data_IF_265766514833
#
_entry.id   IF_265766514833
#
_cell.length_a   1.000
_cell.length_b   1.000
_cell.length_c   1.000
_cell.angle_alpha   90.00
_cell.angle_beta   90.00
_cell.angle_gamma   90.00
#
_symmetry.space_group_name_H-M   'P 1'
#
loop_
_entity.id
_entity.type
_entity.pdbx_description
1 polymer ?
#
# COMPACT_ATOMS: atom_id res chain seq x y z
N UNK A 1 6.08 -0.96 49.83
CA UNK A 1 5.83 -2.02 48.26
C UNK A 1 5.65 -1.66 46.75
N UNK A 2 6.33 -0.32 46.18
CA UNK A 2 5.81 0.03 45.03
C UNK A 2 6.29 -1.04 43.64
N UNK A 3 4.59 -0.95 43.75
CA UNK A 3 5.05 -2.08 42.66
C UNK A 3 5.31 -0.54 41.17
N UNK A 4 6.37 -1.59 40.44
CA UNK A 4 6.83 -0.96 39.28
C UNK A 4 5.55 -0.54 38.57
N UNK A 5 5.09 0.94 37.95
CA UNK A 5 4.17 1.34 37.41
C UNK A 5 4.76 0.77 35.33
N UNK A 6 5.96 0.76 35.59
CA UNK A 6 5.80 0.68 33.96
C UNK A 6 5.83 -1.39 33.43
N UNK A 7 4.93 -1.35 32.74
CA UNK A 7 4.76 -2.42 32.13
C UNK A 7 5.87 -3.02 31.28
N UNK A 8 6.70 -4.29 31.61
CA UNK A 8 7.57 -4.74 30.37
C UNK A 8 7.58 -4.26 29.28
N UNK A 9 6.25 -4.65 28.53
CA UNK A 9 5.96 -4.37 27.34
C UNK A 9 6.37 -2.92 26.78
N UNK A 10 5.75 -1.84 27.67
CA UNK A 10 5.78 -0.62 27.29
C UNK A 10 7.35 -0.07 27.31
N UNK A 11 8.44 -0.66 27.98
CA UNK A 11 10.06 -0.51 28.13
C UNK A 11 9.87 -0.56 26.54
N UNK A 12 9.65 -2.13 25.88
CA UNK A 12 10.14 -2.40 24.68
C UNK A 12 9.83 -1.52 23.52
N UNK A 13 8.36 -1.13 23.54
CA UNK A 13 7.57 -0.19 22.66
C UNK A 13 8.49 0.85 22.65
N UNK A 14 9.10 1.47 24.23
CA UNK A 14 9.22 2.77 24.07
C UNK A 14 11.03 2.64 23.01
N UNK A 15 11.49 1.61 23.55
CA UNK A 15 12.85 1.10 23.19
C UNK A 15 12.80 1.80 21.18
N UNK A 16 11.78 0.72 20.57
CA UNK A 16 11.45 0.82 19.63
C UNK A 16 11.20 1.99 18.70
N UNK A 17 10.39 2.80 19.58
CA UNK A 17 9.66 4.05 18.78
C UNK A 17 10.93 5.24 19.02
N UNK A 18 12.04 5.02 19.81
CA UNK A 18 13.34 5.57 19.77
C UNK A 18 14.19 5.34 18.85
N UNK A 19 14.34 4.17 18.88
CA UNK A 19 15.33 3.68 17.30
C UNK A 19 14.64 4.44 16.06
N UNK A 20 13.27 3.86 15.56
CA UNK A 20 12.70 4.73 14.53
C UNK A 20 12.62 6.03 14.56
N UNK A 21 12.54 6.99 15.48
CA UNK A 21 12.71 8.30 15.27
C UNK A 21 14.46 8.15 15.38
N UNK A 22 15.44 8.09 15.97
CA UNK A 22 16.39 8.00 15.16
C UNK A 22 16.77 7.64 13.87
N UNK A 23 16.21 6.60 13.39
CA UNK A 23 16.28 6.46 12.20
C UNK A 23 15.79 7.54 11.12
N UNK A 24 14.45 8.18 11.31
CA UNK A 24 13.87 8.80 10.69
C UNK A 24 14.68 9.88 10.36
N UNK A 25 15.36 10.20 11.95
CA UNK A 25 15.96 11.54 12.00
C UNK A 25 17.15 11.98 10.88
N UNK A 26 18.20 10.48 10.30
CA UNK A 26 19.06 10.36 9.82
C UNK A 26 19.12 9.96 8.41
N UNK A 27 17.78 9.62 7.97
CA UNK A 27 17.36 8.91 7.04
C UNK A 27 17.31 10.61 6.03
N UNK A 28 17.19 11.45 5.90
CA UNK A 28 17.76 12.48 5.08
C UNK A 28 18.95 12.83 4.40
N UNK A 29 19.60 12.90 5.48
CA UNK A 29 20.93 13.07 5.15
C UNK A 29 21.42 11.56 4.71
N UNK A 30 21.21 10.37 5.47
CA UNK A 30 21.41 9.10 4.25
C UNK A 30 21.00 9.17 2.85
N UNK A 31 20.24 9.75 2.79
CA UNK A 31 19.26 9.77 1.54
C UNK A 31 20.05 10.24 0.30
N UNK A 32 20.47 11.60 0.92
CA UNK A 32 21.30 12.52 -0.10
C UNK A 32 22.48 12.00 -0.34
N UNK A 33 23.08 11.22 0.62
CA UNK A 33 24.11 10.29 0.22
C UNK A 33 24.53 9.73 -0.60
N UNK A 34 23.59 8.73 -0.60
CA UNK A 34 22.96 7.55 -1.49
C UNK A 34 22.50 8.03 -2.67
N UNK A 35 22.13 9.30 -2.78
CA UNK A 35 20.74 9.67 -3.94
C UNK A 35 19.66 8.91 -3.91
N UNK A 36 19.54 8.27 -3.42
CA UNK A 36 18.33 7.20 -3.29
C UNK A 36 17.14 7.70 -2.54
N UNK A 37 15.36 7.91 -2.88
CA UNK A 37 14.02 8.57 -2.57
C UNK A 37 14.42 8.34 -1.17
N UNK A 38 13.22 9.12 -0.07
CA UNK A 38 13.90 8.89 1.19
C UNK A 38 13.34 7.72 1.70
N UNK A 39 11.97 7.42 1.18
CA UNK A 39 11.02 6.47 1.28
C UNK A 39 12.13 5.14 0.88
N UNK A 40 12.95 5.12 0.30
CA UNK A 40 13.65 3.48 0.02
C UNK A 40 14.98 3.24 1.10
N UNK A 41 15.13 4.90 1.53
CA UNK A 41 16.44 4.90 2.31
C UNK A 41 15.56 4.28 3.68
N UNK A 42 14.54 4.63 3.86
CA UNK A 42 14.15 4.14 5.65
C UNK A 42 13.44 2.86 5.96
N UNK A 43 13.77 2.62 4.22
CA UNK A 43 13.13 0.90 4.48
C UNK A 43 14.58 0.15 4.50
N UNK A 44 15.39 0.66 3.76
CA UNK A 44 17.54 -0.27 4.33
C UNK A 44 17.28 0.14 5.90
N UNK A 45 17.42 0.89 6.06
CA UNK A 45 17.02 1.71 7.28
C UNK A 45 17.00 0.69 8.73
N UNK A 46 15.46 0.45 8.15
CA UNK A 46 14.86 -0.37 9.00
C UNK A 46 15.08 -1.54 9.06
N UNK A 47 15.03 -2.45 7.48
CA UNK A 47 15.89 -3.15 7.39
C UNK A 47 17.41 -3.88 8.12
N UNK A 48 18.28 -2.96 8.20
CA UNK A 48 19.55 -2.66 8.95
C UNK A 48 19.81 -3.12 10.39
N UNK A 49 18.75 -2.11 10.86
CA UNK A 49 18.47 -2.07 12.35
C UNK A 49 18.26 -2.89 13.05
N UNK A 50 16.73 -3.97 12.03
CA UNK A 50 16.24 -5.66 12.57
C UNK A 50 17.01 -6.10 12.39
N UNK A 51 17.82 -6.63 11.30
CA UNK A 51 18.92 -7.79 11.64
C UNK A 51 20.05 -7.59 12.51
N UNK A 52 20.37 -6.14 12.94
CA UNK A 52 21.17 -6.20 14.08
C UNK A 52 20.52 -6.44 15.65
N UNK A 53 19.50 -7.03 15.50
CA UNK A 53 18.54 -7.13 16.73
C UNK A 53 17.79 -5.72 18.25
N UNK A 54 17.90 -4.42 17.00
CA UNK A 54 17.69 -3.39 17.50
C UNK A 54 15.95 -3.59 18.06
N UNK A 55 15.11 -4.13 17.45
CA UNK A 55 13.91 -4.32 17.28
C UNK A 55 13.72 -5.34 18.41
N UNK A 56 12.66 -5.43 19.25
CA UNK A 56 12.23 -6.12 19.68
C UNK A 56 10.60 -6.53 19.36
N UNK A 57 10.40 -8.29 19.48
CA UNK A 57 8.69 -8.53 18.87
C UNK A 57 7.87 -7.57 19.74
N UNK A 58 7.17 -7.10 19.52
CA UNK A 58 6.18 -6.41 20.38
C UNK A 58 4.67 -6.51 19.26
N UNK A 59 3.38 -6.75 20.07
CA UNK A 59 2.14 -6.56 19.43
C UNK A 59 1.92 -5.28 18.74
N UNK A 60 1.94 -4.38 20.03
CA UNK A 60 1.82 -3.03 19.67
C UNK A 60 2.30 -2.37 18.57
N UNK A 61 3.51 -2.59 18.68
CA UNK A 61 4.52 -1.87 16.75
C UNK A 61 3.89 -2.63 15.92
N UNK A 62 3.54 -3.86 16.07
CA UNK A 62 3.07 -4.48 14.82
C UNK A 62 1.48 -4.39 14.59
N UNK A 63 0.57 -3.75 15.36
CA UNK A 63 -0.32 -3.07 14.47
C UNK A 63 -0.10 -1.63 14.19
N UNK A 64 0.79 -0.84 14.82
CA UNK A 64 1.02 0.52 14.57
C UNK A 64 1.21 0.08 12.96
N UNK A 65 2.23 -0.62 12.65
CA UNK A 65 2.99 -0.67 11.33
C UNK A 65 1.79 -1.02 10.29
N UNK A 66 0.61 -1.72 10.74
CA UNK A 66 -0.08 -2.24 9.89
C UNK A 66 -0.83 -1.37 9.92
N UNK A 67 -1.69 -0.30 10.75
CA UNK A 67 -2.33 1.01 10.61
C UNK A 67 -1.45 2.02 9.45
N UNK A 68 -0.51 2.22 9.70
CA UNK A 68 0.44 2.80 8.64
C UNK A 68 0.83 2.33 7.21
N UNK A 69 0.63 1.10 6.79
CA UNK A 69 0.75 0.58 5.52
C UNK A 69 -0.72 0.82 5.15
N UNK A 70 -2.12 0.51 5.97
CA UNK A 70 -3.74 0.89 5.66
C UNK A 70 -4.23 2.45 4.82
N UNK A 71 -2.89 3.36 6.24
CA UNK A 71 -3.02 4.79 5.65
C UNK A 71 -2.12 5.65 4.31
N UNK A 72 -1.06 3.88 3.99
CA UNK A 72 -0.17 4.65 3.01
C UNK A 72 -1.06 4.04 1.63
N UNK A 73 -1.81 3.04 1.68
CA UNK A 73 -2.95 2.32 0.89
C UNK A 73 -3.45 2.99 0.85
N UNK A 74 -4.55 3.52 1.62
CA UNK A 74 -5.71 4.72 1.40
C UNK A 74 -5.17 5.85 0.81
N UNK A 75 -3.67 6.86 1.07
CA UNK A 75 -3.20 7.89 0.32
C UNK A 75 -2.83 7.55 -0.90
N UNK A 76 -2.57 6.46 -1.39
CA UNK A 76 -2.63 5.92 -2.42
C UNK A 76 -3.66 5.63 -3.37
N UNK A 77 -4.56 5.28 -2.80
CA UNK A 77 -6.43 4.88 -3.92
C UNK A 77 -6.71 6.55 -3.74
N UNK A 78 -6.19 7.58 -3.16
CA UNK A 78 -7.37 8.97 -3.11
C UNK A 78 -5.98 9.70 -4.36
N UNK A 79 -4.56 9.39 -4.19
CA UNK A 79 -3.88 9.79 -5.22
C UNK A 79 -4.43 9.16 -6.91
N UNK A 80 -4.91 8.19 -6.82
CA UNK A 80 -4.89 7.61 -7.93
C UNK A 80 -6.24 8.20 -8.98
N UNK A 81 -5.97 8.79 -10.16
CA UNK A 81 -7.08 9.14 -11.12
C UNK A 81 -7.70 7.80 -11.50
N UNK A 82 -8.60 7.49 -11.71
CA UNK A 82 -9.70 6.17 -12.46
C UNK A 82 -10.20 7.00 -13.74
N UNK A 83 -10.12 8.28 -13.58
CA UNK A 83 -11.11 9.03 -14.46
C UNK A 83 -9.90 9.25 -16.00
N UNK A 84 -8.59 9.46 -16.03
CA UNK A 84 -7.39 9.48 -16.38
C UNK A 84 -6.96 8.03 -16.88
N UNK A 85 -7.56 6.99 -16.06
CA UNK A 85 -6.96 5.32 -16.92
C UNK A 85 -8.33 5.09 -17.78
N UNK A 86 -9.59 5.56 -17.56
CA UNK A 86 -10.80 5.04 -18.20
C UNK A 86 -10.61 6.03 -19.59
N UNK A 87 -9.82 7.01 -19.62
CA UNK A 87 -9.88 8.36 -20.90
C UNK A 87 -8.16 7.89 -21.42
N UNK A 88 -7.31 7.09 -21.33
CA UNK A 88 -6.14 6.63 -21.76
C UNK A 88 -6.17 6.08 -23.19
N UNK A 89 -5.40 6.15 -24.21
CA UNK A 89 -5.37 5.89 -25.28
C UNK A 89 -4.93 4.30 -25.00
N UNK A 90 -6.01 3.54 -26.13
CA UNK A 90 -6.13 2.16 -26.17
C UNK A 90 -4.55 1.49 -26.52
N UNK A 91 -3.50 2.41 -27.04
CA UNK A 91 -2.00 1.58 -27.09
C UNK A 91 -1.60 1.49 -25.65
N UNK A 92 -1.67 2.49 -24.69
CA UNK A 92 -1.00 2.63 -23.57
C UNK A 92 -1.48 1.49 -23.03
N UNK A 93 -2.80 1.43 -22.39
CA UNK A 93 -3.29 0.01 -22.15
C UNK A 93 -3.01 -1.51 -22.78
N UNK A 94 -3.11 -1.23 -24.51
CA UNK A 94 -2.20 -2.89 -24.94
C UNK A 94 -0.85 -2.83 -24.01
N UNK A 95 -0.02 -1.67 -24.37
CA UNK A 95 1.53 -1.88 -23.60
C UNK A 95 1.16 -2.57 -22.14
N UNK A 96 0.69 -1.72 -21.20
CA UNK A 96 0.42 -2.24 -20.10
C UNK A 96 -0.25 -3.82 -20.15
N UNK A 97 -1.13 -4.06 -20.74
CA UNK A 97 -1.37 -5.62 -20.41
C UNK A 97 -0.04 -6.43 -21.03
N UNK A 98 0.46 -6.13 -22.17
CA UNK A 98 1.65 -7.13 -22.39
C UNK A 98 2.69 -7.28 -21.38
N UNK A 99 2.93 -5.72 -20.80
CA UNK A 99 4.04 -5.59 -19.70
C UNK A 99 3.81 -6.38 -18.57
N UNK A 100 2.57 -6.54 -18.18
CA UNK A 100 2.43 -7.01 -16.90
C UNK A 100 2.50 -8.88 -17.42
N UNK A 101 1.82 -9.24 -18.59
CA UNK A 101 2.22 -10.43 -18.92
C UNK A 101 3.56 -11.13 -19.50
N UNK A 102 4.00 -10.20 -19.25
CA UNK A 102 5.85 -10.35 -19.74
C UNK A 102 6.00 -10.86 -18.03
N UNK A 103 5.39 -9.80 -17.52
CA UNK A 103 6.03 -9.85 -15.79
C UNK A 103 6.28 -11.22 -15.30
N UNK A 104 4.78 -11.13 -15.36
CA UNK A 104 4.17 -12.98 -14.61
C UNK A 104 5.06 -13.97 -15.63
N UNK A 105 5.42 -14.11 -16.81
CA UNK A 105 6.01 -14.90 -18.03
C UNK A 105 7.51 -14.74 -17.60
N UNK A 106 8.29 -13.75 -17.05
CA UNK A 106 9.52 -14.06 -16.56
C UNK A 106 9.27 -14.60 -15.19
N UNK A 107 8.49 -13.79 -14.39
CA UNK A 107 8.70 -14.80 -12.78
C UNK A 107 8.31 -16.00 -13.14
N UNK A 108 7.16 -16.88 -13.55
CA UNK A 108 6.69 -18.65 -14.12
C UNK A 108 8.53 -18.83 -14.75
N UNK A 109 9.44 -17.90 -15.55
CA UNK A 109 10.50 -18.59 -15.67
C UNK A 109 11.47 -18.98 -14.55
N UNK A 110 11.73 -17.80 -13.80
CA UNK A 110 12.64 -17.51 -12.72
C UNK A 110 12.42 -18.82 -12.06
N UNK A 111 10.42 -19.08 -11.12
CA UNK A 111 10.38 -20.06 -10.54
C UNK A 111 10.64 -21.46 -10.67
N UNK A 112 11.07 -21.87 -12.08
CA UNK A 112 11.31 -23.09 -12.88
C UNK A 112 12.43 -23.27 -13.15
N UNK A 113 13.70 -21.98 -13.07
CA UNK A 113 14.88 -22.58 -12.73
C UNK A 113 15.48 -22.68 -11.64
N UNK A 114 15.21 -22.15 -10.41
CA UNK A 114 15.28 -22.49 -9.49
C UNK A 114 14.81 -23.14 -8.23
N UNK A 115 13.32 -23.90 -9.34
CA UNK A 115 12.62 -24.60 -8.05
C UNK A 115 11.79 -24.22 -7.22
N UNK A 116 11.75 -22.97 -7.15
CA UNK A 116 10.56 -21.95 -6.12
C UNK A 116 9.25 -22.83 -6.23
N UNK A 117 8.59 -22.81 -4.56
CA UNK A 117 7.02 -22.91 -4.67
C UNK A 117 5.97 -21.84 -5.81
N UNK A 118 4.92 -22.09 -6.28
CA UNK A 118 4.50 -21.89 -7.16
C UNK A 118 3.75 -20.77 -6.81
N UNK A 119 3.32 -20.33 -5.36
CA UNK A 119 3.18 -19.50 -4.83
C UNK A 119 4.08 -17.80 -5.46
N UNK A 120 5.50 -18.30 -5.58
CA UNK A 120 6.25 -17.21 -5.98
C UNK A 120 6.13 -17.09 -7.22
N UNK A 121 5.40 -16.93 -8.30
CA UNK A 121 4.61 -17.45 -9.73
C UNK A 121 4.12 -15.77 -9.16
N UNK A 122 3.35 -15.37 -8.46
CA UNK A 122 2.20 -14.48 -7.49
C UNK A 122 3.18 -13.38 -7.38
N UNK A 123 3.59 -13.79 -6.63
CA UNK A 123 4.66 -12.99 -5.59
C UNK A 123 5.62 -11.60 -5.92
N UNK A 124 6.26 -12.66 -6.87
CA UNK A 124 7.25 -11.95 -7.29
C UNK A 124 6.90 -10.34 -8.15
N UNK A 125 5.63 -10.86 -9.15
CA UNK A 125 5.28 -9.23 -10.31
C UNK A 125 4.25 -8.56 -9.45
N UNK A 126 4.46 -8.76 -8.01
CA UNK A 126 3.33 -7.92 -7.37
C UNK A 126 4.17 -6.74 -7.17
N UNK A 127 2.91 -5.77 -7.65
CA UNK A 127 3.39 -4.09 -7.39
C UNK A 127 2.99 -3.52 -6.58
N UNK A 128 3.52 -2.81 -5.59
CA UNK A 128 2.77 -2.03 -4.67
C UNK A 128 2.81 -0.30 -4.92
N UNK A 129 1.17 0.05 -5.14
CA UNK A 129 0.94 1.26 -5.18
C UNK A 129 1.02 2.35 -4.01
N UNK A 130 1.21 1.42 -3.04
CA UNK A 130 0.99 2.87 -1.88
C UNK A 130 2.86 2.99 -1.66
N UNK A 131 3.81 2.35 -2.15
CA UNK A 131 5.19 3.31 -2.62
C UNK A 131 5.67 3.80 -3.29
N UNK A 132 4.60 3.63 -4.60
CA UNK A 132 4.76 4.49 -5.81
C UNK A 132 3.91 5.85 -5.30
N UNK A 133 2.81 6.23 -4.27
CA UNK A 133 2.84 7.31 -3.72
C UNK A 133 3.44 7.98 -2.89
N UNK A 134 4.40 7.65 -1.70
CA UNK A 134 5.49 8.50 -1.90
C UNK A 134 6.04 8.59 -2.45
N UNK A 135 6.99 8.17 -3.59
CA UNK A 135 7.19 8.37 -4.35
C UNK A 135 6.89 10.21 -5.43
N UNK A 136 5.64 9.69 -5.20
CA UNK A 136 5.15 11.65 -5.97
C UNK A 136 5.36 12.40 -4.74
N UNK A 137 4.80 12.24 -3.56
CA UNK A 137 5.63 13.35 -1.98
C UNK A 137 7.16 13.60 -2.77
N UNK A 138 7.77 12.57 -3.27
CA UNK A 138 9.28 12.99 -3.13
C UNK A 138 9.95 14.10 -4.62
N UNK A 139 9.28 13.53 -5.38
CA UNK A 139 9.72 13.62 -6.72
C UNK A 139 8.13 14.90 -7.55
N UNK A 140 7.03 15.32 -7.13
CA UNK A 140 6.33 15.79 -7.47
C UNK A 140 5.44 15.47 -8.46
N UNK A 141 4.42 15.92 -8.53
CA UNK A 141 3.68 14.93 -9.48
C UNK A 141 3.54 15.51 -11.56
N UNK A 142 4.15 16.36 -11.50
CA UNK A 142 4.57 15.98 -12.96
C UNK A 142 5.52 15.78 -13.97
N UNK A 143 5.52 14.44 -13.11
CA UNK A 143 6.39 13.43 -13.53
C UNK A 143 5.72 12.36 -14.40
N UNK A 144 5.91 12.54 -15.92
CA UNK A 144 4.91 11.70 -16.84
C UNK A 144 5.17 9.91 -16.16
N UNK A 145 6.43 9.55 -15.78
CA UNK A 145 6.70 8.17 -16.14
C UNK A 145 5.97 7.77 -14.78
N UNK A 146 6.06 8.33 -13.72
CA UNK A 146 5.35 8.30 -12.28
C UNK A 146 3.70 8.04 -12.61
N UNK A 147 2.88 9.19 -13.50
CA UNK A 147 1.57 8.85 -13.74
C UNK A 147 1.48 7.34 -14.62
N UNK A 148 1.62 6.95 -15.06
CA UNK A 148 2.32 5.85 -16.01
C UNK A 148 1.99 4.73 -15.18
N UNK A 149 3.59 5.09 -14.00
CA UNK A 149 3.29 3.55 -13.31
C UNK A 149 2.65 3.57 -12.48
N UNK A 150 1.75 4.20 -11.77
CA UNK A 150 0.81 4.34 -10.98
C UNK A 150 -0.61 3.85 -11.93
N UNK A 151 -0.63 4.37 -13.30
CA UNK A 151 -1.70 3.46 -13.68
C UNK A 151 -1.54 2.25 -14.38
N UNK A 152 -0.67 1.60 -14.34
CA UNK A 152 0.22 0.39 -14.71
C UNK A 152 0.39 -0.39 -13.33
N UNK A 153 0.58 0.28 -12.28
CA UNK A 153 0.35 -0.37 -11.11
C UNK A 153 -1.05 -0.58 -10.39
N UNK A 154 -1.76 -0.09 -9.88
CA UNK A 154 -2.87 -0.14 -9.88
C UNK A 154 -3.84 -1.17 -11.06
N UNK A 155 -3.91 -1.41 -11.98
CA UNK A 155 -4.38 -2.24 -13.20
C UNK A 155 -3.44 -4.05 -12.60
N UNK A 156 -2.48 -3.63 -12.10
CA UNK A 156 -1.54 -4.40 -11.95
C UNK A 156 -2.20 -5.22 -10.37
N UNK A 157 -1.71 -4.29 -9.49
CA UNK A 157 -2.85 -4.60 -8.25
C UNK A 157 -4.23 -5.43 -8.16
N UNK A 158 -4.96 -4.82 -9.15
CA UNK A 158 -6.11 -5.76 -9.48
C UNK A 158 -6.34 -6.81 -9.86
N UNK A 159 -5.29 -7.25 -10.87
CA UNK A 159 -4.87 -8.20 -11.35
C UNK A 159 -4.21 -9.25 -10.24
N UNK A 160 -3.46 -8.53 -9.63
CA UNK A 160 -2.92 -9.28 -8.50
C UNK A 160 -3.41 -10.15 -7.37
N UNK A 161 -4.62 -9.19 -6.98
CA UNK A 161 -5.76 -9.41 -6.15
C UNK A 161 -6.74 -10.73 -6.43
N UNK A 162 -6.95 -11.02 -7.96
CA UNK A 162 -7.78 -11.85 -7.94
C UNK A 162 -7.17 -12.94 -8.23
N UNK A 163 -5.43 -12.94 -8.78
CA UNK A 163 -5.11 -14.04 -8.99
C UNK A 163 -4.50 -14.84 -7.62
N UNK A 164 -4.40 -13.61 -6.58
CA UNK A 164 -3.88 -14.16 -5.10
C UNK A 164 -5.24 -14.82 -4.62
N UNK A 165 -6.20 -14.59 -4.66
CA UNK A 165 -7.38 -15.25 -4.14
C UNK A 165 -7.88 -16.46 -4.56
N UNK A 166 -7.60 -16.52 -6.09
CA UNK A 166 -7.92 -17.55 -6.49
C UNK A 166 -6.62 -18.58 -6.31
N UNK A 167 -5.30 -18.20 -6.70
CA UNK A 167 -3.94 -19.20 -5.66
C UNK A 167 -4.39 -19.53 -3.82
N UNK A 168 -5.35 -18.72 -3.31
CA UNK A 168 -5.27 -18.84 -1.85
C UNK A 168 -6.29 -19.78 -1.74
N UNK A 169 -7.49 -19.94 -2.63
CA UNK A 169 -8.35 -20.97 -2.69
C UNK A 169 -7.68 -21.68 -2.81
N UNK A 170 -6.79 -22.53 -3.99
CA UNK A 170 -6.75 -24.26 -4.64
C UNK A 170 -5.33 -24.24 -3.24
N UNK A 171 -4.89 -23.25 -3.05
CA UNK A 171 -3.53 -23.57 -2.10
C UNK A 171 -4.39 -24.45 -0.48
N UNK A 172 -5.65 -24.80 -0.27
CA UNK A 172 -6.39 -24.99 0.82
C UNK A 172 -6.75 -26.51 0.23
N UNK A 173 -6.18 -27.56 0.87
CA UNK A 173 -6.14 -28.73 0.86
C UNK A 173 -7.87 -29.25 1.05
N UNK A 174 -8.41 -30.15 -0.70
CA UNK A 174 -9.53 -30.21 -0.24
C UNK A 174 -10.28 -29.53 -1.01
N UNK A 175 -10.10 -28.48 -1.72
CA UNK A 175 -11.22 -27.77 -2.58
C UNK A 175 -11.57 -28.16 -3.56
N UNK A 176 -12.62 -28.21 -3.99
CA UNK A 176 -13.40 -28.27 -5.28
C UNK A 176 -13.54 -27.00 -5.74
N UNK A 177 -13.76 -26.85 -7.28
CA UNK A 177 -14.13 -25.89 -8.13
C UNK A 177 -15.07 -24.46 -7.50
N UNK A 178 -16.41 -25.15 -6.33
CA UNK A 178 -16.96 -24.53 -5.85
C UNK A 178 -16.39 -23.75 -4.89
N UNK A 179 -15.72 -24.06 -4.41
CA UNK A 179 -14.83 -23.25 -3.07
C UNK A 179 -13.94 -22.13 -3.51
N UNK A 180 -13.30 -22.09 -4.81
CA UNK A 180 -12.83 -21.45 -5.71
C UNK A 180 -13.75 -20.05 -5.87
N UNK A 181 -14.82 -20.67 -7.11
CA UNK A 181 -16.28 -19.97 -6.96
C UNK A 181 -16.66 -19.05 -5.79
N UNK A 182 -16.95 -19.40 -4.23
CA UNK A 182 -17.29 -19.15 -3.37
C UNK A 182 -16.51 -17.71 -3.26
N UNK A 183 -14.78 -17.93 -3.06
CA UNK A 183 -14.06 -17.05 -2.88
C UNK A 183 -13.89 -15.47 -3.69
N UNK A 184 -14.54 -16.24 -4.80
CA UNK A 184 -14.61 -14.80 -5.96
C UNK A 184 -15.92 -14.19 -5.46
N UNK A 185 -17.04 -15.09 -5.55
CA UNK A 185 -18.32 -14.43 -4.61
C UNK A 185 -18.17 -13.59 -3.68
N UNK A 186 -17.53 -13.62 -3.00
CA UNK A 186 -16.93 -13.01 -1.80
C UNK A 186 -16.38 -12.10 -1.65
N UNK A 187 -15.22 -11.74 -2.74
CA UNK A 187 -14.18 -10.51 -3.47
C UNK A 187 -15.69 -9.81 -4.02
N UNK A 188 -16.42 -10.20 -5.09
CA UNK A 188 -17.36 -10.09 -5.60
C UNK A 188 -18.51 -8.78 -4.27
N UNK A 189 -18.93 -10.25 -3.68
CA UNK A 189 -19.88 -9.06 -2.78
C UNK A 189 -19.50 -8.13 -1.68
N UNK A 190 -17.76 -8.18 -1.45
CA UNK A 190 -17.07 -7.20 -0.74
C UNK A 190 -17.20 -6.11 -1.75
N UNK A 191 -16.40 -6.09 -2.73
CA UNK A 191 -16.35 -5.16 -3.77
C UNK A 191 -18.21 -4.11 -4.55
N UNK A 192 -18.39 -5.09 -4.36
CA UNK A 192 -20.25 -4.43 -4.60
C UNK A 192 -20.96 -3.91 -3.07
N UNK A 193 -20.51 -4.15 -1.99
CA UNK A 193 -20.52 -3.74 -0.35
C UNK A 193 -20.06 -1.98 -0.74
N UNK A 194 -18.59 -1.71 -0.90
CA UNK A 194 -18.25 -1.39 -1.10
C UNK A 194 -18.78 0.41 -1.92
N UNK A 195 -19.04 -0.19 -3.41
CA UNK A 195 -19.73 0.81 -4.16
C UNK A 195 -21.10 1.21 -3.73
N UNK A 196 -21.96 0.36 -2.69
CA UNK A 196 -23.14 0.69 -2.27
C UNK A 196 -22.94 1.66 -0.70
N UNK A 197 -21.80 1.73 -0.38
CA UNK A 197 -21.56 2.19 0.73
C UNK A 197 -21.08 3.45 0.15
N UNK A 198 -20.59 3.77 -1.11
CA UNK A 198 -20.22 5.17 -1.53
C UNK A 198 -21.22 5.91 -2.04
N UNK A 199 -22.01 4.92 -2.50
CA UNK A 199 -23.60 5.28 -3.17
C UNK A 199 -24.73 5.75 -1.77
N UNK A 200 -24.41 5.43 -0.87
CA UNK A 200 -25.22 5.24 0.45
C UNK A 200 -24.41 6.91 1.07
N UNK A 201 -23.33 6.80 1.26
CA UNK A 201 -22.89 8.06 1.16
C UNK A 201 -23.33 9.62 0.73
N UNK A 202 -23.17 9.26 -0.60
CA UNK A 202 -23.83 10.31 -1.62
C UNK A 202 -25.09 10.71 -1.27
N UNK A 203 -26.01 9.60 -1.25
CA UNK A 203 -27.34 9.42 -0.70
C UNK A 203 -27.56 10.53 0.58
N UNK A 204 -26.86 10.57 1.36
CA UNK A 204 -26.41 10.61 3.08
C UNK A 204 -26.36 12.33 2.87
N UNK A 205 -25.04 12.43 1.82
CA UNK A 205 -24.76 14.35 1.78
C UNK A 205 -26.12 14.58 0.52
N UNK A 206 -27.18 13.83 0.19
CA UNK A 206 -28.04 14.49 -0.80
C UNK A 206 -29.48 14.99 0.40
N UNK A 207 -29.53 14.11 1.36
CA UNK A 207 -30.22 14.24 2.12
C UNK A 207 -30.02 15.28 3.47
N UNK A 208 -29.10 15.03 3.97
CA UNK A 208 -28.27 16.64 4.78
C UNK A 208 -27.07 16.92 4.22
N UNK A 209 -27.15 18.21 3.25
CA UNK A 209 -26.29 18.87 2.78
C UNK A 209 -25.43 19.64 3.88
N UNK A 210 -26.30 19.55 5.43
CA UNK A 210 -25.05 20.43 6.27
C UNK A 210 -23.74 19.73 6.55
N UNK A 211 -24.17 18.31 6.33
CA UNK A 211 -23.46 16.99 6.88
C UNK A 211 -21.87 17.31 5.59
N UNK A 212 -22.57 17.62 4.33
CA UNK A 212 -21.25 17.98 3.72
C UNK A 212 -20.28 19.38 3.57
N UNK A 213 -20.81 20.29 3.96
CA UNK A 213 -20.43 21.46 4.48
C UNK A 213 -19.73 21.65 5.72
N UNK A 214 -19.82 21.03 6.77
CA UNK A 214 -19.26 20.81 7.61
C UNK A 214 -17.85 19.72 7.75
N UNK A 215 -17.92 18.58 6.52
CA UNK A 215 -16.58 18.11 6.35
C UNK A 215 -15.91 18.06 5.36
N UNK A 216 -16.60 19.30 4.65
CA UNK A 216 -15.69 19.52 3.34
C UNK A 216 -15.75 20.78 3.11
N UNK A 217 -15.65 21.87 4.15
CA UNK A 217 -15.59 23.43 4.18
C UNK A 217 -14.77 23.96 2.95
N UNK A 218 -16.01 24.72 2.15
CA UNK A 218 -15.06 25.63 0.66
C UNK A 218 -14.09 26.38 1.20
N UNK A 219 -13.47 26.39 2.43
CA UNK A 219 -12.92 27.54 2.64
C UNK A 219 -12.06 26.57 3.61
N UNK A 220 -10.70 26.34 3.54
CA UNK A 220 -9.78 25.61 4.41
C UNK A 220 -9.30 26.11 5.39
N UNK A 221 -9.72 27.02 6.01
CA UNK A 221 -8.85 27.56 6.99
C UNK A 221 -7.88 27.15 7.44
N UNK A 222 -7.51 25.72 7.50
CA UNK A 222 -6.68 25.06 8.26
C UNK A 222 -5.28 24.76 7.55
N UNK A 223 -5.22 25.09 6.15
CA UNK A 223 -3.94 24.89 5.63
C UNK A 223 -2.93 26.38 6.95
N UNK A 224 -2.72 25.58 7.45
CA UNK A 224 -1.41 26.81 8.63
C UNK A 224 0.00 26.04 7.97
N UNK A 225 0.05 26.23 6.56
CA UNK A 225 1.15 26.73 5.89
C UNK A 225 2.06 27.43 6.85
N UNK A 226 2.67 26.10 7.74
CA UNK A 226 4.16 27.05 8.10
C UNK A 226 5.21 26.89 7.19
N UNK A 227 4.92 27.88 6.65
CA UNK A 227 5.80 28.33 5.86
C UNK A 227 6.28 29.15 7.02
N UNK A 228 7.37 29.03 7.24
CA UNK A 228 8.34 29.55 8.67
C UNK A 228 9.23 30.82 7.24
N UNK A 229 9.18 31.86 7.38
CA UNK A 229 10.01 33.18 7.49
C UNK A 229 11.52 33.03 7.52
#
# INVERSE_FOLDING_TARGET
MHQSVIDPQGLIDLKILIVIALCLLFSPHIAKILRLPLSATEIILGAIIAYFGFIGKSENFALLANVGFYYLMFIAGMEVNLRAFFNMDKEVVKKSFFYIFLLYALSSFIVWIFGLSLVFIIIIPVMSVGLLSLLFKDFGKECYWLNIAMIVATLAEVISIVLLTIAGAFLREGTGIIDVAQSILYLNIFLGLCLLGFKMLGVLFWWYPQLKVVLMPWEDKNEKDIRFC
#
